data_IF_617178788818
#
_entry.id   IF_617178788818
#
_cell.length_a   1.000
_cell.length_b   1.000
_cell.length_c   1.000
_cell.angle_alpha   90.00
_cell.angle_beta   90.00
_cell.angle_gamma   90.00
#
_symmetry.space_group_name_H-M   'P 1'
#
loop_
_entity.id
_entity.type
_entity.pdbx_description
1 polymer ?
#
# COMPACT_ATOMS: atom_id res chain seq x y z
N UNK A 1 -11.06 -0.67 -8.40
CA UNK A 1 -9.31 -1.10 -8.13
C UNK A 1 -8.62 -0.12 -7.34
N UNK A 2 -8.56 1.04 -7.38
CA UNK A 2 -7.74 1.67 -6.42
C UNK A 2 -7.94 2.10 -5.11
N UNK A 3 -9.17 2.23 -4.58
CA UNK A 3 -9.38 1.77 -3.09
C UNK A 3 -8.96 0.06 -2.88
N UNK A 4 -8.87 -0.90 -2.88
CA UNK A 4 -8.63 -1.56 -3.07
C UNK A 4 -7.11 -2.24 -2.76
N UNK A 5 -6.50 -1.40 -3.57
CA UNK A 5 -5.01 -1.52 -3.79
C UNK A 5 -4.83 -0.79 -2.62
N UNK A 6 -5.12 0.51 -1.89
CA UNK A 6 -4.70 1.53 -0.83
C UNK A 6 -4.93 0.34 0.19
N UNK A 7 -6.08 -0.60 0.96
CA UNK A 7 -6.32 -1.11 1.50
C UNK A 7 -5.26 -2.41 1.37
N UNK A 8 -5.49 -3.26 0.33
CA UNK A 8 -4.14 -4.34 0.43
C UNK A 8 -2.89 -3.68 0.71
N UNK A 9 -2.02 -2.73 0.38
CA UNK A 9 -1.03 -2.06 0.48
C UNK A 9 -0.57 -1.75 2.19
N UNK A 10 -1.93 -1.39 2.91
CA UNK A 10 -1.97 -1.35 4.20
C UNK A 10 -1.84 -2.45 4.71
N UNK A 11 -2.21 -3.66 4.78
CA UNK A 11 -2.29 -4.98 5.09
C UNK A 11 -0.96 -5.36 5.12
N UNK A 12 -0.37 -5.01 3.87
CA UNK A 12 1.06 -5.55 3.54
C UNK A 12 2.51 -4.98 4.02
N UNK A 13 2.10 -3.79 4.70
CA UNK A 13 2.98 -2.80 5.29
C UNK A 13 3.03 -2.99 6.60
N UNK A 14 1.47 -3.61 7.32
CA UNK A 14 1.82 -3.96 8.61
C UNK A 14 2.22 -5.31 9.07
N UNK A 15 1.61 -6.10 7.87
CA UNK A 15 2.79 -7.67 7.58
C UNK A 15 4.44 -7.43 8.02
N UNK A 16 4.72 -6.47 6.81
CA UNK A 16 6.17 -6.16 7.01
C UNK A 16 6.91 -5.56 8.07
N UNK A 17 6.15 -4.82 8.71
CA UNK A 17 6.30 -4.29 10.04
C UNK A 17 6.68 -5.67 11.15
N UNK A 18 5.60 -6.51 11.25
CA UNK A 18 5.50 -7.70 12.13
C UNK A 18 6.67 -8.55 11.66
N UNK A 19 6.93 -8.75 10.56
CA UNK A 19 8.30 -9.19 10.54
C UNK A 19 9.93 -8.95 10.59
N UNK A 20 9.76 -7.26 10.46
CA UNK A 20 11.03 -6.53 10.75
C UNK A 20 11.77 -6.96 12.20
N UNK A 21 10.42 -6.86 13.04
CA UNK A 21 10.83 -7.31 14.45
C UNK A 21 11.36 -8.65 14.62
N UNK A 22 11.32 -9.40 13.59
CA UNK A 22 12.44 -10.82 13.89
C UNK A 22 13.11 -10.46 12.71
N UNK A 23 13.47 -9.75 11.85
CA UNK A 23 14.32 -9.94 10.81
C UNK A 23 16.24 -9.44 11.35
N UNK A 24 16.43 -9.20 12.46
CA UNK A 24 17.71 -8.68 12.96
C UNK A 24 18.42 -8.07 12.05
N UNK A 25 19.22 -8.07 11.11
CA UNK A 25 20.24 -7.32 10.63
C UNK A 25 19.45 -6.78 9.33
N UNK A 26 18.28 -7.46 8.61
CA UNK A 26 17.55 -6.91 7.72
C UNK A 26 16.49 -6.15 7.54
N UNK A 27 16.23 -5.29 9.25
CA UNK A 27 15.39 -4.75 9.79
C UNK A 27 14.85 -3.89 9.45
N UNK A 28 15.84 -2.91 8.97
CA UNK A 28 16.11 -1.50 8.33
C UNK A 28 15.22 -1.48 6.51
N UNK A 29 15.88 -2.91 5.58
CA UNK A 29 15.42 -2.61 4.73
C UNK A 29 13.54 -2.95 4.77
N UNK A 30 13.13 -4.01 5.88
CA UNK A 30 11.92 -4.57 5.09
C UNK A 30 11.02 -3.24 5.87
N UNK A 31 11.81 -2.21 7.00
CA UNK A 31 10.99 -1.44 7.11
C UNK A 31 10.61 -0.12 6.50
N UNK A 32 11.76 -0.05 5.49
CA UNK A 32 11.76 0.92 4.03
C UNK A 32 10.63 -0.09 3.33
N UNK A 33 10.81 -0.97 3.19
CA UNK A 33 9.21 -1.57 2.03
C UNK A 33 8.29 -1.58 2.38
N UNK A 34 7.92 -1.50 4.37
CA UNK A 34 6.67 -0.85 4.50
C UNK A 34 6.40 0.26 4.32
N UNK A 35 7.33 1.67 4.04
CA UNK A 35 7.36 2.92 4.35
C UNK A 35 7.21 3.23 2.43
N UNK A 36 7.93 2.24 1.92
CA UNK A 36 7.34 2.50 0.42
C UNK A 36 5.43 2.13 -0.18
N UNK A 37 5.26 0.78 0.63
CA UNK A 37 3.87 1.09 0.31
C UNK A 37 2.69 2.07 0.45
N UNK A 38 3.07 2.69 1.73
CA UNK A 38 2.31 3.55 2.58
C UNK A 38 2.44 5.10 1.63
N UNK A 39 3.71 4.80 0.95
CA UNK A 39 4.10 6.36 0.02
C UNK A 39 3.51 6.22 -1.13
N UNK A 40 3.21 4.86 -1.46
CA UNK A 40 2.27 4.58 -2.78
C UNK A 40 0.80 4.45 -2.60
N UNK A 41 0.40 4.24 -1.31
CA UNK A 41 -1.07 4.75 -0.70
C UNK A 41 -1.23 6.17 -0.97
N UNK A 42 -0.35 7.02 -0.65
CA UNK A 42 -0.43 8.37 -1.06
C UNK A 42 -0.60 8.68 -2.30
N UNK A 43 -0.05 8.67 -2.87
CA UNK A 43 0.14 8.90 -4.39
C UNK A 43 -1.08 8.13 -5.29
N UNK A 44 -1.59 7.07 -4.62
CA UNK A 44 -2.87 6.98 -5.24
C UNK A 44 -4.19 7.62 -4.84
N UNK A 45 -4.06 7.58 -3.56
CA UNK A 45 -5.11 8.31 -2.99
C UNK A 45 -5.40 10.00 -3.67
N UNK A 46 -4.18 10.61 -3.64
CA UNK A 46 -3.81 11.68 -4.65
C UNK A 46 -4.53 11.52 -5.90
N UNK A 47 -4.54 10.70 -6.53
CA UNK A 47 -4.95 10.36 -8.21
C UNK A 47 -6.57 9.78 -7.85
N UNK A 48 -6.89 9.06 -6.90
CA UNK A 48 -8.03 9.09 -6.31
C UNK A 48 -9.41 10.39 -6.51
N UNK A 49 -8.83 10.98 -5.84
CA UNK A 49 -9.29 12.72 -5.68
C UNK A 49 -9.03 13.62 -6.67
N UNK A 50 -8.52 13.34 -8.04
CA UNK A 50 -7.93 13.74 -8.96
C UNK A 50 -9.16 13.83 -10.23
N UNK A 51 -9.29 12.18 -9.66
CA UNK A 51 -10.04 11.16 -11.16
C UNK A 51 -11.67 12.06 -10.43
N UNK A 52 -12.19 12.14 -9.05
CA UNK A 52 -13.28 12.95 -8.64
C UNK A 52 -13.88 11.20 -8.03
N UNK A 53 -13.00 10.96 -7.55
CA UNK A 53 -13.61 9.37 -6.53
C UNK A 53 -13.69 7.99 -7.82
N UNK A 54 -13.87 6.96 -6.56
CA UNK A 54 -13.80 5.38 -7.64
C UNK A 54 -14.65 5.63 -8.83
N UNK A 55 -13.38 5.34 -9.93
CA UNK A 55 -13.55 4.83 -10.69
C UNK A 55 -14.63 3.88 -11.11
N UNK A 56 -15.39 3.87 -11.99
CA UNK A 56 -16.92 2.28 -12.23
C UNK A 56 -15.31 1.26 -12.66
N UNK A 57 -15.50 0.14 -11.57
CA UNK A 57 -14.33 -1.09 -11.76
C UNK A 57 -15.46 -1.32 -13.33
N UNK A 58 -14.72 -1.29 -14.65
CA UNK A 58 -15.36 -2.00 -15.73
C UNK A 58 -14.86 -3.52 -15.57
N UNK A 59 -16.41 -3.68 -15.63
CA UNK A 59 -16.24 -5.56 -15.11
C UNK A 59 -15.45 -6.21 -16.49
N UNK A 60 -14.37 -6.44 -16.75
CA UNK A 60 -13.91 -7.21 -17.47
C UNK A 60 -14.31 -8.58 -17.31
N UNK A 61 -14.86 -8.97 -18.35
CA UNK A 61 -15.86 -10.00 -19.06
C UNK A 61 -15.11 -11.08 -19.50
#
# INVERSE_FOLDING_TARGET
MLPHWCEHNTEHAAEFRAWAEKAGLARAEILEAAEHLERANEALTAALEKLGGPLPAGHHH
#
